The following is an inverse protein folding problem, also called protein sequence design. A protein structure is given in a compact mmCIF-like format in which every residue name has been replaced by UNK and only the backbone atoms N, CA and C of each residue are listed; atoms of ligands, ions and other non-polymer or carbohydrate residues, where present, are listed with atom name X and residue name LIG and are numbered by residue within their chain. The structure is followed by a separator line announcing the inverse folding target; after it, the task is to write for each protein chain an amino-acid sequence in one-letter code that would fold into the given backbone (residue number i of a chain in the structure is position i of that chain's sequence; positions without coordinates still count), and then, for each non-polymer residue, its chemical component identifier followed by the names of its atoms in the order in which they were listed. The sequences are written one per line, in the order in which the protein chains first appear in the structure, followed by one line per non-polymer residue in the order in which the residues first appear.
data_IF_283943202037
#
_entry.id   IF_283943202037
#
_cell.length_a   1.000
_cell.length_b   1.000
_cell.length_c   1.000
_cell.angle_alpha   90.00
_cell.angle_beta   90.00
_cell.angle_gamma   90.00
#
_symmetry.space_group_name_H-M   'P 1'
#
loop_
_entity.id
_entity.type
_entity.pdbx_description
1 polymer ?
#
# COMPACT_ATOMS: atom_id res chain seq x y z
N UNK A 1 12.22 -11.52 -2.58
CA UNK A 1 11.52 -10.88 -2.17
C UNK A 1 11.30 -9.62 -1.73
N UNK A 2 10.54 -8.95 -1.01
CA UNK A 2 10.41 -7.84 -1.30
C UNK A 2 9.80 -7.25 0.25
N UNK A 3 10.65 -6.80 1.01
CA UNK A 3 9.70 -6.12 2.51
C UNK A 3 9.87 -4.63 2.41
N UNK A 4 8.64 -4.52 2.28
CA UNK A 4 8.29 -3.11 2.88
C UNK A 4 8.38 -2.85 4.26
N UNK A 5 9.00 -2.05 5.01
CA UNK A 5 9.16 -1.46 6.32
C UNK A 5 8.54 -0.24 6.49
N UNK A 6 7.74 -0.22 7.42
CA UNK A 6 7.30 0.91 7.89
C UNK A 6 8.21 1.23 9.53
N UNK A 7 8.62 2.83 9.18
CA UNK A 7 9.05 3.26 10.07
C UNK A 7 9.42 4.50 10.24
N UNK A 8 9.24 5.41 11.36
CA UNK A 8 9.09 7.20 11.60
C UNK A 8 10.68 7.28 10.97
N UNK A 9 11.62 7.05 11.14
CA UNK A 9 13.02 7.25 10.35
C UNK A 9 13.29 6.45 9.19
N UNK A 10 11.99 5.89 7.91
CA UNK A 10 12.57 5.63 7.03
C UNK A 10 12.10 6.87 6.13
N UNK A 11 12.25 6.43 4.98
CA UNK A 11 12.59 7.62 3.69
C UNK A 11 10.82 7.95 3.42
N UNK A 12 11.15 9.21 3.40
CA UNK A 12 9.93 9.52 3.07
C UNK A 12 9.78 9.94 1.45
N UNK A 13 8.72 9.63 1.41
CA UNK A 13 8.36 8.87 -0.40
C UNK A 13 7.21 9.91 -0.57
N UNK A 14 7.22 11.23 -1.77
CA UNK A 14 6.40 12.04 -1.89
C UNK A 14 5.31 11.53 -2.76
N UNK A 15 4.02 12.18 -3.19
CA UNK A 15 3.03 11.49 -3.67
C UNK A 15 3.39 11.87 -5.50
N UNK A 16 4.26 13.00 -5.71
CA UNK A 16 4.95 13.11 -7.22
C UNK A 16 5.41 11.97 -7.58
N UNK A 17 6.26 11.30 -6.26
CA UNK A 17 7.35 10.39 -6.79
C UNK A 17 7.29 9.01 -6.69
N UNK A 18 6.07 9.06 -5.99
CA UNK A 18 5.89 7.47 -5.58
C UNK A 18 6.53 6.66 -6.68
N UNK A 19 6.13 6.45 -7.68
CA UNK A 19 5.93 5.69 -9.37
C UNK A 19 7.54 5.74 -9.75
N UNK A 20 8.03 6.96 -9.55
CA UNK A 20 9.30 6.89 -10.22
C UNK A 20 10.15 6.30 -8.89
N UNK A 21 10.06 6.55 -7.70
CA UNK A 21 10.63 6.05 -6.41
C UNK A 21 10.53 4.16 -6.79
N UNK A 22 8.87 3.81 -7.10
CA UNK A 22 9.03 2.09 -7.07
C UNK A 22 9.87 1.62 -8.66
N UNK A 23 10.07 2.32 -9.52
CA UNK A 23 10.30 1.88 -10.43
C UNK A 23 12.01 1.43 -10.50
N UNK A 24 12.31 2.62 -9.81
CA UNK A 24 13.71 3.18 -9.53
C UNK A 24 14.68 2.02 -8.41
N UNK A 25 13.81 1.55 -7.26
CA UNK A 25 13.93 1.01 -6.21
C UNK A 25 13.45 -0.34 -6.20
N UNK A 26 12.15 -0.84 -6.37
CA UNK A 26 11.62 -1.56 -5.42
C UNK A 26 11.97 -2.63 -6.68
N UNK A 27 10.97 -2.54 -8.05
CA UNK A 27 10.91 -3.05 -9.24
C UNK A 27 12.21 -3.36 -9.75
N UNK A 28 13.25 -3.62 -9.70
CA UNK A 28 14.39 -3.99 -9.93
C UNK A 28 14.55 -5.76 -9.40
N UNK A 29 14.06 -5.43 -7.93
CA UNK A 29 14.21 -6.60 -6.83
C UNK A 29 12.73 -7.65 -6.52
N UNK A 30 11.89 -6.77 -7.25
CA UNK A 30 10.93 -8.25 -7.54
C UNK A 30 10.73 -9.20 -7.74
N UNK A 31 11.75 -9.77 -8.66
CA UNK A 31 12.09 -11.18 -9.38
C UNK A 31 13.40 -11.40 -8.60
N UNK A 32 13.91 -11.07 -7.80
CA UNK A 32 14.97 -11.51 -7.27
C UNK A 32 14.58 -12.06 -6.13
N UNK A 33 15.33 -13.55 -5.99
CA UNK A 33 15.24 -14.52 -5.14
C UNK A 33 15.60 -13.79 -3.25
N UNK A 34 16.52 -12.90 -3.69
CA UNK A 34 16.91 -12.60 -2.18
C UNK A 34 15.71 -11.93 -1.55
N UNK A 35 16.09 -11.51 -0.06
CA UNK A 35 15.09 -10.86 0.60
C UNK A 35 15.84 -9.69 0.98
N UNK A 36 15.09 -8.24 0.25
CA UNK A 36 15.46 -7.25 0.21
C UNK A 36 14.66 -6.10 1.17
N UNK A 37 15.05 -5.44 2.06
CA UNK A 37 14.03 -4.43 2.70
C UNK A 37 14.05 -2.99 2.90
N UNK A 38 12.89 -2.45 2.14
CA UNK A 38 12.48 -1.12 1.84
C UNK A 38 12.26 -0.44 3.01
N UNK A 39 12.53 0.76 3.44
CA UNK A 39 12.24 1.00 4.86
C UNK A 39 11.74 2.79 4.12
N UNK A 40 10.10 2.64 4.59
CA UNK A 40 9.74 4.38 4.32
C UNK A 40 9.17 4.39 5.75
N UNK A 41 8.50 5.91 5.83
CA UNK A 41 8.30 6.63 6.66
C UNK A 41 6.64 7.27 6.40
N UNK A 42 6.36 7.26 5.03
CA UNK A 42 5.03 7.13 4.38
C UNK A 42 4.04 6.19 3.90
N UNK A 43 3.05 5.99 4.08
CA UNK A 43 2.21 4.76 3.22
C UNK A 43 1.82 4.83 2.40
N UNK A 44 1.91 5.78 1.53
CA UNK A 44 1.34 6.40 0.06
C UNK A 44 2.34 5.32 -0.84
N UNK A 45 3.70 4.40 -0.62
CA UNK A 45 4.50 3.59 -1.22
C UNK A 45 3.62 1.96 -0.95
N UNK A 46 3.21 1.66 0.23
CA UNK A 46 2.76 0.52 0.14
C UNK A 46 0.94 0.58 -0.39
N UNK A 47 0.62 1.88 -0.46
CA UNK A 47 -0.62 2.06 -1.28
C UNK A 47 -0.31 1.65 -2.78
N UNK A 48 0.78 2.27 -2.96
CA UNK A 48 1.08 1.81 -4.77
C UNK A 48 1.19 0.41 -5.18
N UNK A 49 2.55 -0.31 -3.76
CA UNK A 49 2.39 -1.57 -3.98
C UNK A 49 1.15 -2.77 -4.17
N UNK A 50 0.01 -2.51 -3.19
CA UNK A 50 -1.27 -3.14 -3.13
C UNK A 50 -2.19 -2.95 -4.33
N UNK A 51 -1.88 -1.86 -4.82
CA UNK A 51 -2.71 -1.12 -6.27
C UNK A 51 -2.10 -2.28 -7.02
N UNK A 52 -0.74 -1.91 -7.24
CA UNK A 52 0.07 -2.81 -8.28
C UNK A 52 -0.57 -4.36 -8.05
N UNK A 53 -0.66 -5.07 -6.82
CA UNK A 53 -0.92 -6.33 -6.65
C UNK A 53 -2.05 -6.80 -7.33
N UNK A 54 -3.24 -5.64 -6.76
CA UNK A 54 -4.55 -5.83 -7.00
C UNK A 54 -4.95 -5.69 -8.22
N UNK A 55 -4.04 -4.90 -9.44
CA UNK A 55 -3.45 -4.67 -11.08
C UNK A 55 -3.11 -5.96 -11.32
N UNK A 56 -2.67 -7.08 -10.83
CA UNK A 56 -1.99 -8.07 -11.06
C UNK A 56 -0.24 -8.17 -11.68
N UNK A 57 -0.27 -6.78 -11.40
CA UNK A 57 1.20 -6.65 -11.70
C UNK A 57 2.33 -6.88 -11.02
N UNK A 58 2.10 -7.45 -10.06
CA UNK A 58 2.82 -7.66 -8.44
C UNK A 58 2.64 -9.03 -8.19
N UNK A 59 3.11 -10.04 -8.10
CA UNK A 59 2.77 -11.51 -7.60
C UNK A 59 2.45 -11.06 -6.01
N UNK A 60 1.73 -10.93 -4.76
CA UNK A 60 1.48 -11.13 -3.70
C UNK A 60 2.33 -12.07 -2.50
N UNK A 61 2.80 -12.88 -3.51
CA UNK A 61 3.40 -13.93 -2.81
C UNK A 61 5.04 -13.26 -2.76
N UNK A 62 5.30 -12.48 -3.27
CA UNK A 62 6.80 -11.73 -3.54
C UNK A 62 6.82 -10.21 -2.50
N UNK A 63 5.47 -10.33 -1.93
CA UNK A 63 6.03 -8.44 -1.08
C UNK A 63 5.21 -9.38 0.19
N UNK A 64 5.73 -8.91 1.13
CA UNK A 64 5.43 -8.35 2.66
C UNK A 64 5.50 -6.83 3.12
N UNK A 65 4.65 -6.71 3.87
CA UNK A 65 4.80 -5.23 4.90
C UNK A 65 5.07 -5.43 6.32
N UNK A 66 6.20 -4.72 6.96
CA UNK A 66 6.90 -4.69 7.78
C UNK A 66 5.90 -3.39 9.16
N UNK A 67 5.52 -3.88 10.46
CA UNK A 67 5.11 -2.45 10.48
C UNK A 67 5.17 -2.81 12.32
N UNK A 68 6.54 -2.31 13.45
CA UNK A 68 6.71 -2.64 14.46
C UNK A 68 7.37 -4.17 14.63
N UNK A 69 8.16 -4.14 13.55
CA UNK A 69 8.22 -6.06 13.45
C UNK A 69 7.61 -7.04 13.28
N UNK A 70 6.40 -6.79 12.80
CA UNK A 70 5.14 -7.49 12.87
C UNK A 70 5.02 -7.68 10.97
N UNK A 71 5.26 -9.15 10.79
CA UNK A 71 4.76 -8.74 9.10
C UNK A 71 3.55 -8.95 9.03
N UNK A 72 2.99 -8.30 7.99
CA UNK A 72 1.24 -8.20 7.13
C UNK A 72 1.76 -8.97 6.36
N UNK A 73 0.97 -9.72 5.88
CA UNK A 73 0.79 -10.36 4.12
C UNK A 73 -0.27 -9.87 3.46
N UNK A 74 0.02 -9.72 2.18
CA UNK A 74 -1.21 -9.16 1.81
C UNK A 74 -2.02 -10.35 0.47
N UNK A 75 -2.92 -10.39 0.65
CA UNK A 75 -3.71 -11.39 -0.34
C UNK A 75 -3.45 -11.22 -1.90
N UNK A 76 -4.00 -11.74 -3.30
CA UNK A 76 -3.86 -11.30 -4.61
C UNK A 76 -4.62 -10.19 -4.94
N UNK A 77 -6.09 -9.76 -4.11
CA UNK A 77 -6.19 -8.32 -4.11
C UNK A 77 -6.01 -6.91 -3.95
N UNK A 78 -4.70 -7.43 -3.31
CA UNK A 78 -4.07 -6.24 -2.58
C UNK A 78 -4.60 -5.94 -1.11
N UNK A 79 -5.31 -6.39 -0.59
CA UNK A 79 -5.70 -6.43 0.99
C UNK A 79 -4.49 -7.10 1.57
N UNK A 80 -4.36 -6.36 2.61
CA UNK A 80 -3.77 -6.60 3.89
C UNK A 80 -4.45 -7.64 4.72
N UNK A 81 -3.55 -8.47 5.71
CA UNK A 81 -3.83 -9.32 6.51
C UNK A 81 -4.67 -9.26 7.92
N UNK A 82 -4.27 -8.07 8.41
CA UNK A 82 -4.68 -6.99 9.15
C UNK A 82 -4.72 -5.60 8.85
N UNK A 83 -5.34 -5.17 10.06
CA UNK A 83 -5.39 -3.39 10.02
C UNK A 83 -4.58 -2.82 10.98
N UNK A 84 -4.10 -2.02 10.60
CA UNK A 84 -3.17 -1.04 11.82
C UNK A 84 -3.36 0.20 11.82
N UNK A 85 -4.26 0.53 12.80
CA UNK A 85 -4.87 1.89 13.57
C UNK A 85 -3.15 2.87 12.91
N UNK A 86 -3.45 4.25 13.08
CA UNK A 86 -2.45 5.09 12.52
C UNK A 86 -1.99 4.83 11.11
N UNK A 87 -1.57 3.67 10.61
CA UNK A 87 -0.82 3.48 9.26
C UNK A 87 -1.76 3.69 7.92
N UNK A 88 -3.12 3.18 7.98
CA UNK A 88 -3.68 2.69 6.80
C UNK A 88 -5.36 3.71 7.58
N UNK A 89 -5.02 4.12 8.53
CA UNK A 89 -6.66 4.93 8.36
C UNK A 89 -6.93 6.08 7.91
N UNK A 90 -6.15 7.08 7.11
CA UNK A 90 -6.36 8.00 6.51
C UNK A 90 -7.36 7.85 5.26
N UNK A 91 -6.47 6.85 3.97
CA UNK A 91 -7.02 6.55 3.07
C UNK A 91 -8.23 5.61 3.05
N UNK A 92 -8.30 4.46 4.03
CA UNK A 92 -9.32 3.82 4.24
C UNK A 92 -10.44 4.78 5.03
N UNK A 93 -10.70 5.77 5.49
CA UNK A 93 -11.45 6.72 5.76
C UNK A 93 -11.75 7.41 4.64
N UNK A 94 -11.04 8.04 4.17
CA UNK A 94 -11.20 8.81 2.71
C UNK A 94 -12.03 7.94 1.66
N UNK A 95 -11.93 6.89 1.83
CA UNK A 95 -12.57 6.10 1.05
C UNK A 95 -14.55 5.88 1.28
N UNK A 96 -14.06 5.69 2.73
CA UNK A 96 -15.40 5.66 3.57
C UNK A 96 -15.87 6.56 3.50
N UNK A 97 -15.27 8.02 3.58
CA UNK A 97 -16.18 9.20 3.55
C UNK A 97 -16.70 9.31 2.10
N UNK A 98 -16.08 9.38 0.91
CA UNK A 98 -16.24 9.10 -0.44
C UNK A 98 -17.69 8.60 -0.96
N UNK A 99 -17.42 7.46 -0.48
CA UNK A 99 -18.62 6.24 -0.80
C UNK A 99 -19.89 6.78 0.09
N UNK A 100 -19.80 6.81 1.11
CA UNK A 100 -20.52 8.01 2.27
C UNK A 100 -21.28 8.34 0.81
N UNK A 101 -20.78 9.73 0.76
CA UNK A 101 -21.06 10.83 0.16
C UNK A 101 -21.90 10.75 -1.11
N UNK A 102 -21.18 9.52 -2.10
CA UNK A 102 -21.28 9.16 -3.00
C UNK A 102 -22.99 8.43 -2.69
N UNK A 103 -23.14 7.19 -2.11
CA UNK A 103 -24.26 6.95 -1.79
C UNK A 103 -25.86 7.96 -1.47
N UNK A 104 -25.37 9.21 -0.04
CA UNK A 104 -26.13 10.43 -0.03
C UNK A 104 -26.36 10.88 -1.39
N UNK A 105 -25.68 11.17 -2.20
CA UNK A 105 -25.72 11.89 -3.56
C UNK A 105 -26.75 10.87 -4.56
N UNK A 106 -26.83 9.92 -4.65
CA UNK A 106 -27.44 8.39 -5.35
C UNK A 106 -28.71 8.37 -4.73
N UNK A 107 -28.80 8.72 -3.22
CA UNK A 107 -30.28 9.12 -2.85
C UNK A 107 -31.05 10.00 -3.15
N UNK A 108 -30.40 11.23 -3.25
CA UNK A 108 -31.07 12.17 -3.49
C UNK A 108 -31.20 13.03 -4.83
N UNK A 109 -30.84 11.59 -6.17
CA UNK A 109 -30.78 11.77 -7.09
C UNK A 109 -31.81 10.82 -7.91
N UNK A 110 -32.57 10.08 -6.59
CA UNK A 110 -33.62 9.78 -6.93
C UNK A 110 -34.86 10.24 -7.10
N UNK A 111 -35.92 9.96 -7.94
CA UNK A 111 -36.88 10.85 -7.98
C UNK A 111 -37.92 10.36 -7.11
#
# INVERSE_FOLDING_TARGET
MIELVYSSDGQAVSDFDIRKTFHETIEPWVNDESTVPFVYSTDNIFYYVQLLVAEGRLDHNKIWFVYNGYRIDINQFGVSSMYIDGFMDLQIQMCEETLLWATHRRKQLKP
#
